data_IF_036315267330
#
_entry.id   IF_036315267330
#
_cell.length_a   1.000
_cell.length_b   1.000
_cell.length_c   1.000
_cell.angle_alpha   90.00
_cell.angle_beta   90.00
_cell.angle_gamma   90.00
#
_symmetry.space_group_name_H-M   'P 1'
#
loop_
_entity.id
_entity.type
_entity.pdbx_description
1 polymer ?
#
# COMPACT_ATOMS: atom_id res chain seq x y z
N UNK A 1 15.01 2.14 -14.05
CA UNK A 1 15.06 0.09 -14.57
C UNK A 1 13.51 -0.21 -14.69
N UNK A 2 13.20 -1.05 -15.47
CA UNK A 2 12.00 -1.31 -16.20
C UNK A 2 10.91 -2.32 -15.23
N UNK A 3 9.56 -1.06 -14.97
CA UNK A 3 8.47 -2.02 -14.89
C UNK A 3 7.62 -3.06 -15.32
N UNK A 4 8.39 -3.41 -16.29
CA UNK A 4 7.71 -4.37 -17.79
C UNK A 4 8.27 -6.02 -17.24
N UNK A 5 7.53 -6.31 -15.73
CA UNK A 5 8.27 -8.06 -15.57
C UNK A 5 7.11 -8.62 -15.89
N UNK A 6 8.05 -10.07 -15.32
CA UNK A 6 7.41 -11.26 -16.24
C UNK A 6 6.53 -11.41 -14.90
N UNK A 7 5.24 -11.91 -15.36
CA UNK A 7 4.01 -12.66 -14.40
C UNK A 7 3.73 -13.77 -14.42
N UNK A 8 2.55 -14.40 -13.98
CA UNK A 8 2.52 -15.54 -13.42
C UNK A 8 2.32 -16.15 -15.26
N UNK A 9 1.67 -15.29 -15.89
CA UNK A 9 1.25 -15.87 -17.42
C UNK A 9 2.52 -16.20 -18.62
N UNK A 10 3.66 -15.51 -18.35
CA UNK A 10 5.04 -15.60 -18.91
C UNK A 10 6.30 -16.61 -18.66
N UNK A 11 5.60 -17.65 -17.93
CA UNK A 11 6.84 -19.04 -17.69
C UNK A 11 5.87 -20.16 -17.68
N UNK A 12 6.17 -21.73 -18.06
CA UNK A 12 4.91 -22.54 -17.71
C UNK A 12 5.69 -23.24 -16.58
N UNK A 13 4.72 -23.31 -15.47
CA UNK A 13 4.48 -23.76 -14.20
C UNK A 13 4.24 -25.36 -14.06
N UNK A 14 4.02 -25.55 -15.50
CA UNK A 14 3.30 -27.16 -15.34
C UNK A 14 4.63 -28.31 -14.87
N UNK A 15 3.88 -28.90 -13.78
CA UNK A 15 4.78 -30.18 -12.93
C UNK A 15 6.10 -29.49 -11.94
N UNK A 16 6.35 -27.81 -11.79
CA UNK A 16 7.45 -27.50 -11.42
C UNK A 16 6.69 -27.08 -9.77
N UNK A 17 7.68 -26.90 -8.86
CA UNK A 17 7.02 -26.21 -7.84
C UNK A 17 7.72 -24.92 -7.36
N UNK A 18 6.48 -24.29 -7.04
CA UNK A 18 6.94 -22.46 -7.42
C UNK A 18 6.50 -22.24 -5.78
N UNK A 19 7.15 -21.11 -5.70
CA UNK A 19 7.45 -20.44 -4.35
C UNK A 19 6.27 -19.61 -4.50
N UNK A 20 5.19 -19.12 -3.89
CA UNK A 20 4.52 -18.15 -3.98
C UNK A 20 4.82 -16.78 -2.64
N UNK A 21 5.00 -16.05 -2.74
CA UNK A 21 5.01 -15.05 -1.42
C UNK A 21 4.11 -14.55 -1.29
N UNK A 22 2.99 -14.44 -0.56
CA UNK A 22 2.02 -14.04 -0.50
C UNK A 22 1.93 -13.39 0.92
N UNK A 23 0.86 -12.00 0.82
CA UNK A 23 0.66 -10.98 1.99
C UNK A 23 -0.73 -11.92 2.80
N UNK A 24 -0.31 -12.77 3.99
CA UNK A 24 -1.98 -13.25 4.83
C UNK A 24 -1.58 -12.63 6.33
N UNK A 25 -0.58 -11.40 6.18
CA UNK A 25 -0.69 -10.55 7.22
C UNK A 25 -2.28 -9.96 7.84
N UNK A 26 -2.76 -11.07 8.21
CA UNK A 26 -4.33 -10.64 8.55
C UNK A 26 -4.47 -10.70 9.80
N UNK A 27 -5.69 -9.79 10.55
CA UNK A 27 -6.23 -9.22 11.28
C UNK A 27 -6.82 -10.52 12.38
N UNK A 28 -5.80 -11.07 13.40
CA UNK A 28 -6.50 -12.00 14.02
C UNK A 28 -7.44 -11.59 15.45
N UNK A 29 -8.62 -12.06 15.93
CA UNK A 29 -9.12 -11.67 17.33
C UNK A 29 -9.29 -13.03 17.78
N UNK A 30 -8.55 -13.52 18.99
CA UNK A 30 -8.88 -14.55 19.41
C UNK A 30 -8.78 -16.08 18.92
N UNK A 31 -7.65 -16.12 17.94
CA UNK A 31 -7.35 -16.65 16.90
C UNK A 31 -7.78 -17.12 15.97
N UNK A 32 -9.32 -16.26 15.65
CA UNK A 32 -9.68 -16.31 14.63
C UNK A 32 -9.44 -15.09 13.55
N UNK A 33 -10.04 -15.56 12.07
CA UNK A 33 -9.15 -13.90 11.21
C UNK A 33 -10.78 -12.88 11.20
N UNK A 34 -10.66 -12.00 11.49
CA UNK A 34 -12.16 -11.18 11.08
C UNK A 34 -11.88 -10.16 10.19
N UNK A 35 -10.92 -10.38 9.33
CA UNK A 35 -10.76 -9.68 7.63
C UNK A 35 -9.69 -11.11 6.53
N UNK A 36 -10.52 -11.18 5.92
CA UNK A 36 -9.92 -12.07 5.05
C UNK A 36 -9.69 -11.73 3.58
N UNK A 37 -9.76 -9.99 3.58
CA UNK A 37 -9.94 -9.61 2.41
C UNK A 37 -7.69 -9.67 1.68
N UNK A 38 -7.31 -10.38 2.47
CA UNK A 38 -5.43 -10.39 1.60
C UNK A 38 -5.74 -11.88 1.18
N UNK A 39 -6.55 -12.77 1.92
CA UNK A 39 -6.38 -14.39 1.11
C UNK A 39 -7.40 -14.22 -0.08
N UNK A 40 -8.17 -13.75 0.25
CA UNK A 40 -8.84 -13.66 -0.82
C UNK A 40 -8.52 -12.60 -2.52
N UNK A 41 -7.74 -12.05 -1.89
CA UNK A 41 -6.82 -11.34 -2.78
C UNK A 41 -5.78 -12.28 -3.92
N UNK A 42 -5.15 -13.10 -2.94
CA UNK A 42 -4.04 -13.84 -2.95
C UNK A 42 -4.83 -15.03 -4.06
N UNK A 43 -5.98 -15.26 -4.49
CA UNK A 43 -6.94 -16.58 -4.96
C UNK A 43 -6.65 -16.38 -6.43
N UNK A 44 -6.27 -15.12 -7.24
CA UNK A 44 -6.66 -15.50 -8.54
C UNK A 44 -4.85 -15.90 -8.87
N UNK A 45 -3.53 -15.65 -8.09
CA UNK A 45 -2.19 -16.20 -8.66
C UNK A 45 -2.49 -17.57 -8.26
N UNK A 46 -3.05 -18.41 -7.18
CA UNK A 46 -2.62 -19.35 -6.67
C UNK A 46 -3.53 -20.17 -7.30
N UNK A 47 -4.48 -19.68 -7.79
CA UNK A 47 -5.59 -20.39 -8.89
C UNK A 47 -5.04 -20.66 -10.31
N UNK A 48 -4.02 -19.64 -10.90
CA UNK A 48 -3.86 -20.12 -11.98
C UNK A 48 -2.77 -21.24 -12.23
N UNK A 49 -2.03 -21.18 -11.13
CA UNK A 49 -0.71 -22.08 -10.91
C UNK A 49 -1.43 -23.08 -10.49
N UNK A 50 -2.62 -23.35 -9.90
CA UNK A 50 -3.36 -24.79 -9.67
C UNK A 50 -3.65 -25.09 -11.11
N UNK A 51 -4.18 -24.31 -12.68
CA UNK A 51 -4.59 -24.50 -13.66
C UNK A 51 -3.68 -25.19 -14.06
N UNK A 52 -2.53 -24.52 -14.06
CA UNK A 52 -0.92 -24.87 -14.61
C UNK A 52 -0.45 -26.03 -14.27
N UNK A 53 -1.27 -26.77 -13.36
CA UNK A 53 -0.47 -28.24 -13.07
C UNK A 53 0.91 -28.02 -12.10
N UNK A 54 0.99 -26.36 -11.47
CA UNK A 54 2.18 -26.02 -10.41
C UNK A 54 1.77 -27.13 -9.03
N UNK A 55 3.18 -27.56 -8.85
CA UNK A 55 3.32 -27.77 -7.14
C UNK A 55 3.32 -26.54 -6.49
N UNK A 56 2.44 -25.78 -5.65
CA UNK A 56 2.56 -24.71 -5.23
C UNK A 56 2.82 -24.90 -3.32
N UNK A 57 3.50 -23.66 -3.59
CA UNK A 57 4.31 -23.53 -2.18
C UNK A 57 4.12 -22.05 -1.57
N UNK A 58 3.24 -22.12 -0.43
CA UNK A 58 2.85 -20.44 -0.48
C UNK A 58 3.65 -20.38 0.83
N UNK A 59 4.00 -19.29 0.93
CA UNK A 59 4.69 -18.49 2.63
C UNK A 59 4.18 -17.13 2.84
N UNK A 60 4.27 -16.50 3.75
CA UNK A 60 3.81 -15.30 4.26
C UNK A 60 4.61 -14.80 5.61
N UNK A 61 4.62 -13.81 6.02
CA UNK A 61 4.79 -13.50 7.28
C UNK A 61 3.15 -13.53 7.83
N UNK A 62 3.03 -12.93 9.20
CA UNK A 62 2.03 -12.70 9.98
C UNK A 62 2.37 -11.98 11.48
N UNK A 63 1.93 -10.79 11.93
CA UNK A 63 2.29 -10.10 12.93
C UNK A 63 3.90 -9.47 12.96
N UNK A 64 4.12 -9.27 14.09
CA UNK A 64 5.81 -8.77 14.21
C UNK A 64 6.62 -9.56 15.11
N UNK A 65 6.16 -10.53 15.50
CA UNK A 65 7.30 -11.87 16.15
C UNK A 65 8.02 -11.30 16.63
N UNK A 66 8.01 -10.17 18.16
CA UNK A 66 8.90 -9.37 18.82
C UNK A 66 9.38 -10.55 19.71
N UNK A 67 8.41 -11.62 20.28
CA UNK A 67 8.97 -12.82 21.05
C UNK A 67 9.55 -13.82 20.64
N UNK A 68 9.26 -14.38 19.80
CA UNK A 68 9.75 -15.26 18.90
C UNK A 68 9.07 -15.92 18.11
N UNK A 69 8.82 -17.25 18.21
CA UNK A 69 8.28 -18.01 17.48
C UNK A 69 6.67 -18.33 18.50
N UNK A 70 5.43 -17.95 18.28
CA UNK A 70 4.35 -19.11 19.10
C UNK A 70 3.19 -18.69 18.23
N UNK A 71 2.07 -19.85 18.96
CA UNK A 71 0.85 -19.97 18.12
C UNK A 71 -0.08 -18.53 17.93
N UNK A 72 0.26 -17.81 18.39
CA UNK A 72 -0.67 -16.47 18.63
C UNK A 72 -0.29 -15.95 16.93
N UNK A 73 0.54 -16.13 16.75
CA UNK A 73 1.20 -15.48 15.18
C UNK A 73 1.66 -16.62 14.47
N UNK A 74 0.88 -17.98 14.54
CA UNK A 74 1.08 -18.84 13.72
C UNK A 74 0.12 -19.07 12.09
N UNK A 75 0.59 -19.12 10.84
CA UNK A 75 -0.25 -19.09 9.75
C UNK A 75 -1.36 -20.31 9.77
N UNK A 76 -1.43 -21.20 11.02
CA UNK A 76 -2.40 -22.01 11.03
C UNK A 76 -3.99 -21.79 10.86
N UNK A 77 -4.62 -20.64 11.00
CA UNK A 77 -5.88 -20.12 10.54
C UNK A 77 -5.53 -20.38 9.03
N UNK A 78 -4.87 -19.60 9.01
CA UNK A 78 -4.76 -19.21 7.20
C UNK A 78 -5.08 -20.46 6.64
N UNK A 79 -4.20 -21.53 6.60
CA UNK A 79 -4.36 -22.57 6.02
C UNK A 79 -5.59 -23.33 5.94
N UNK A 80 -6.01 -23.15 6.95
CA UNK A 80 -7.27 -23.88 7.32
C UNK A 80 -8.55 -22.65 6.37
N UNK A 81 -8.42 -21.38 6.13
CA UNK A 81 -9.36 -20.94 5.77
C UNK A 81 -9.19 -20.72 4.02
N UNK A 82 -7.66 -21.25 3.54
CA UNK A 82 -7.06 -21.26 2.42
C UNK A 82 -8.05 -22.67 1.75
N UNK A 83 -7.93 -23.59 2.62
CA UNK A 83 -8.24 -24.85 2.23
C UNK A 83 -10.16 -24.89 2.01
N UNK A 84 -10.81 -24.05 2.55
CA UNK A 84 -12.10 -23.82 2.40
C UNK A 84 -11.99 -22.87 1.14
N UNK A 85 -11.43 -21.85 0.75
CA UNK A 85 -11.94 -20.98 -0.32
C UNK A 85 -11.58 -21.56 -1.53
N UNK A 86 -10.26 -22.67 -1.42
CA UNK A 86 -9.72 -23.15 -2.74
C UNK A 86 -10.37 -24.31 -3.22
N UNK A 87 -11.64 -25.24 -2.10
CA UNK A 87 -12.24 -26.40 -1.80
C UNK A 87 -11.27 -27.28 -2.18
N UNK A 88 -9.94 -27.83 -1.31
CA UNK A 88 -9.02 -28.22 -1.82
C UNK A 88 -8.46 -28.22 -0.04
N UNK A 89 -7.61 -29.44 0.12
CA UNK A 89 -6.50 -29.34 1.20
C UNK A 89 -5.20 -28.70 1.19
N UNK A 90 -5.10 -27.75 1.80
CA UNK A 90 -3.33 -27.23 1.76
C UNK A 90 -3.09 -27.62 3.24
N UNK A 91 -1.77 -28.40 2.69
CA UNK A 91 -1.38 -29.23 3.82
C UNK A 91 -0.37 -27.96 4.42
N UNK A 92 -0.42 -27.61 5.66
CA UNK A 92 0.17 -27.12 6.70
C UNK A 92 1.33 -27.23 7.54
N UNK A 93 2.73 -27.06 7.49
CA UNK A 93 3.48 -27.07 8.08
C UNK A 93 4.16 -26.27 8.90
N UNK A 94 4.05 -27.13 9.97
CA UNK A 94 3.11 -26.23 11.79
C UNK A 94 5.12 -26.93 12.27
N UNK A 95 6.24 -26.52 11.38
CA UNK A 95 7.34 -26.19 11.78
C UNK A 95 7.97 -25.03 11.78
N UNK A 96 8.49 -24.42 13.17
CA UNK A 96 8.82 -22.99 13.68
C UNK A 96 10.04 -22.64 12.54
N UNK A 97 10.91 -23.60 12.27
CA UNK A 97 11.95 -23.40 11.50
C UNK A 97 11.67 -23.02 9.84
N UNK A 98 10.51 -22.99 10.17
CA UNK A 98 9.84 -22.24 8.38
C UNK A 98 10.19 -23.42 7.38
N UNK A 99 11.38 -23.86 7.18
CA UNK A 99 12.83 -24.72 6.20
C UNK A 99 13.25 -25.73 6.67
N UNK A 100 12.20 -25.94 7.96
CA UNK A 100 12.93 -27.13 8.69
C UNK A 100 12.76 -28.77 7.55
N UNK A 101 13.11 -29.92 8.19
CA UNK A 101 12.92 -31.42 7.42
C UNK A 101 11.82 -31.00 7.43
N UNK A 102 10.38 -31.31 8.25
CA UNK A 102 9.18 -30.94 7.78
C UNK A 102 9.02 -30.42 6.30
N UNK A 103 9.27 -29.33 6.23
CA UNK A 103 8.58 -28.67 5.13
C UNK A 103 9.58 -29.49 4.14
N UNK A 104 10.78 -29.64 4.09
CA UNK A 104 11.78 -31.07 2.74
C UNK A 104 10.70 -32.03 2.81
N UNK A 105 10.39 -32.42 3.64
CA UNK A 105 9.64 -34.21 3.39
C UNK A 105 8.16 -33.67 2.63
N UNK A 106 7.18 -32.48 3.21
CA UNK A 106 5.82 -32.15 2.33
C UNK A 106 6.00 -31.69 1.44
N UNK A 107 6.90 -30.82 0.93
CA UNK A 107 7.21 -30.72 -0.38
C UNK A 107 7.64 -31.73 -1.55
N UNK A 108 8.50 -32.45 -0.58
CA UNK A 108 9.03 -33.75 -1.82
C UNK A 108 7.97 -34.44 -1.78
N UNK A 109 6.48 -34.48 -1.09
CA UNK A 109 5.57 -35.60 -1.18
C UNK A 109 4.31 -34.81 -2.16
N UNK A 110 4.78 -33.46 -2.71
CA UNK A 110 3.98 -32.76 -3.80
C UNK A 110 3.65 -33.41 -5.02
N UNK A 111 2.50 -33.35 -5.20
CA UNK A 111 2.05 -34.22 -6.86
C UNK A 111 1.63 -32.38 -7.21
N UNK A 112 1.35 -32.70 -8.54
CA UNK A 112 0.97 -31.40 -8.98
C UNK A 112 -0.83 -31.17 -8.70
N UNK A 113 -1.20 -29.64 -8.86
CA UNK A 113 -1.83 -29.57 -8.57
C UNK A 113 -1.93 -29.40 -6.53
N UNK A 114 -1.45 -30.03 -5.89
CA UNK A 114 -1.14 -29.71 -4.31
C UNK A 114 -0.87 -28.31 -3.70
N UNK A 115 -0.86 -28.38 -2.94
CA UNK A 115 -0.64 -26.60 -1.77
C UNK A 115 -0.39 -26.91 -0.85
N UNK A 116 1.11 -26.21 -0.64
CA UNK A 116 1.61 -26.48 0.62
C UNK A 116 1.79 -25.03 1.39
N UNK A 117 1.21 -24.93 2.58
CA UNK A 117 1.87 -23.62 3.07
C UNK A 117 2.80 -23.66 4.33
N UNK A 118 3.63 -23.02 4.11
CA UNK A 118 5.13 -22.78 5.16
C UNK A 118 4.57 -22.13 6.37
N UNK A 119 4.85 -22.21 7.44
CA UNK A 119 4.92 -21.25 9.22
C UNK A 119 5.16 -20.02 8.93
N UNK A 120 5.01 -19.02 9.40
CA UNK A 120 5.10 -17.69 9.51
C UNK A 120 6.71 -17.51 9.19
N UNK A 121 7.06 -16.75 7.94
CA UNK A 121 8.25 -16.35 7.85
C UNK A 121 9.29 -15.51 8.98
N UNK A 122 8.51 -15.04 9.64
CA UNK A 122 9.27 -13.92 10.67
C UNK A 122 9.65 -14.99 12.18
N UNK A 123 9.24 -16.12 12.15
CA UNK A 123 9.94 -17.51 13.01
C UNK A 123 10.92 -17.33 13.40
N UNK A 124 12.08 -17.07 11.87
CA UNK A 124 12.89 -17.00 11.39
C UNK A 124 13.58 -15.39 11.63
N UNK A 125 14.50 -15.34 12.69
CA UNK A 125 14.96 -13.79 12.82
C UNK A 125 15.65 -13.40 11.06
N UNK A 126 16.07 -14.10 10.78
CA UNK A 126 16.84 -13.83 9.17
C UNK A 126 16.30 -13.16 8.33
N UNK A 127 14.57 -13.34 8.39
CA UNK A 127 13.54 -13.06 6.91
C UNK A 127 13.60 -11.48 7.42
N UNK A 128 14.03 -10.70 8.00
CA UNK A 128 13.92 -9.39 8.34
C UNK A 128 15.07 -8.56 8.78
N UNK A 129 16.35 -9.50 8.32
CA UNK A 129 17.49 -8.90 8.87
C UNK A 129 18.06 -8.30 7.34
N UNK A 130 18.28 -6.78 7.24
CA UNK A 130 18.94 -6.46 6.13
C UNK A 130 20.22 -7.68 5.08
N UNK A 131 20.24 -7.73 4.18
CA UNK A 131 21.65 -8.28 3.15
C UNK A 131 22.64 -8.82 4.03
N UNK A 132 22.32 -9.68 4.55
CA UNK A 132 23.72 -10.03 6.03
C UNK A 132 23.78 -11.52 5.38
N UNK A 133 24.72 -12.18 6.08
CA UNK A 133 24.97 -13.94 6.08
C UNK A 133 24.01 -14.88 6.57
N UNK A 134 23.25 -14.12 7.29
CA UNK A 134 22.17 -15.05 8.09
C UNK A 134 20.65 -15.10 7.24
N UNK A 135 20.69 -13.95 6.90
CA UNK A 135 19.04 -13.61 5.68
C UNK A 135 19.29 -14.32 4.28
N UNK A 136 20.46 -14.29 3.70
CA UNK A 136 20.83 -15.33 2.75
C UNK A 136 20.59 -16.78 2.99
N UNK A 137 21.32 -17.08 3.89
CA UNK A 137 21.14 -18.22 4.04
C UNK A 137 19.35 -19.11 4.08
N UNK A 138 18.95 -18.22 5.29
CA UNK A 138 17.39 -18.56 5.27
C UNK A 138 17.17 -18.13 3.54
N UNK A 139 17.23 -17.26 2.96
CA UNK A 139 16.67 -17.18 1.46
C UNK A 139 17.12 -18.23 0.85
N UNK A 140 18.18 -19.12 0.93
CA UNK A 140 18.87 -20.03 0.24
C UNK A 140 17.51 -21.12 0.60
N UNK A 141 17.75 -21.39 1.24
CA UNK A 141 16.88 -22.59 2.29
C UNK A 141 15.13 -22.50 2.04
N UNK A 142 14.81 -21.37 1.62
CA UNK A 142 13.67 -21.07 0.96
C UNK A 142 13.24 -21.36 -0.67
N UNK A 143 14.46 -21.03 -1.24
CA UNK A 143 15.03 -21.68 -2.60
C UNK A 143 14.93 -22.98 -3.16
N UNK A 144 15.84 -23.50 -2.29
CA UNK A 144 16.12 -24.92 -2.20
C UNK A 144 14.38 -25.97 -2.30
N UNK A 145 13.55 -25.45 -1.76
CA UNK A 145 12.34 -25.77 -1.68
C UNK A 145 11.34 -25.91 -3.14
N UNK A 146 11.97 -24.53 -3.86
CA UNK A 146 11.46 -24.65 -5.49
C UNK A 146 12.14 -24.65 -6.23
N UNK A 147 11.58 -24.93 -7.49
CA UNK A 147 12.09 -24.27 -8.83
C UNK A 147 11.78 -22.93 -9.30
N UNK A 148 10.87 -22.02 -9.44
CA UNK A 148 10.64 -21.04 -9.63
C UNK A 148 9.99 -20.35 -8.32
N UNK A 149 9.73 -18.98 -8.60
CA UNK A 149 9.48 -17.55 -7.37
C UNK A 149 8.55 -16.56 -8.26
N UNK A 150 7.51 -16.82 -7.35
CA UNK A 150 6.19 -15.54 -7.68
C UNK A 150 5.88 -14.84 -6.02
N UNK A 151 6.37 -13.32 -6.62
CA UNK A 151 6.08 -12.57 -5.27
C UNK A 151 4.15 -12.29 -6.09
N UNK A 152 3.64 -11.93 -4.46
CA UNK A 152 2.10 -11.50 -4.43
C UNK A 152 1.89 -11.20 -3.30
N UNK A 153 2.78 -9.77 -3.32
CA UNK A 153 2.82 -9.33 -1.82
C UNK A 153 2.76 -8.29 -1.66
N UNK A 154 2.60 -7.24 -2.39
CA UNK A 154 3.15 -5.44 -2.61
C UNK A 154 3.44 -4.66 -1.26
N UNK A 155 2.39 -5.18 -0.51
CA UNK A 155 2.80 -4.87 0.87
C UNK A 155 4.29 -4.42 1.66
N UNK A 156 4.87 -5.91 1.21
CA UNK A 156 5.98 -5.99 1.28
C UNK A 156 7.48 -5.60 0.56
N UNK A 157 7.14 -5.35 -0.75
CA UNK A 157 8.10 -5.08 -1.54
C UNK A 157 9.07 -3.99 -1.02
N UNK A 158 8.60 -2.86 -0.41
CA UNK A 158 9.50 -2.02 0.36
C UNK A 158 10.95 -2.39 1.16
N UNK A 159 10.88 -3.80 1.43
CA UNK A 159 11.92 -4.11 2.13
C UNK A 159 12.60 -5.63 1.30
N UNK A 160 13.47 -5.53 1.52
CA UNK A 160 14.81 -6.24 0.79
C UNK A 160 15.01 -7.37 2.05
N UNK A 161 13.58 -8.46 2.36
CA UNK A 161 13.66 -9.19 3.14
C UNK A 161 14.02 -10.65 2.25
N UNK A 162 14.22 -11.92 3.11
CA UNK A 162 14.96 -12.99 2.97
C UNK A 162 13.83 -13.55 1.41
N UNK A 163 12.79 -13.37 1.87
CA UNK A 163 11.76 -14.43 1.28
C UNK A 163 11.04 -13.14 0.25
N UNK A 164 11.25 -11.81 0.68
CA UNK A 164 10.76 -11.51 -0.84
C UNK A 164 11.40 -10.80 -1.74
N UNK A 165 13.04 -10.91 -1.35
CA UNK A 165 13.71 -9.95 -2.73
C UNK A 165 14.99 -10.90 -2.77
N UNK A 166 15.53 -11.56 -1.44
CA UNK A 166 16.76 -12.04 -1.39
C UNK A 166 16.78 -13.71 -2.36
N UNK A 167 15.50 -14.22 -1.92
CA UNK A 167 15.62 -15.82 -2.65
C UNK A 167 15.44 -15.47 -3.75
N UNK A 168 15.36 -14.31 -4.85
CA UNK A 168 15.46 -14.71 -6.18
C UNK A 168 16.66 -14.63 -7.03
N UNK A 169 17.71 -14.29 -6.03
CA UNK A 169 19.21 -14.63 -6.28
C UNK A 169 19.08 -16.46 -6.81
N UNK A 170 18.83 -16.80 -5.61
CA UNK A 170 19.10 -18.44 -5.62
C UNK A 170 18.36 -19.10 -6.34
N UNK A 171 16.95 -18.48 -6.82
CA UNK A 171 16.45 -19.40 -7.65
C UNK A 171 16.99 -18.93 -8.85
N UNK A 172 17.38 -18.11 -9.46
CA UNK A 172 17.94 -17.63 -10.50
C UNK A 172 19.19 -18.05 -10.80
N UNK A 173 19.90 -18.52 -9.54
CA UNK A 173 21.51 -19.30 -9.72
C UNK A 173 20.83 -21.04 -10.06
N UNK A 174 19.86 -21.42 -10.00
CA UNK A 174 19.45 -22.58 -10.16
C UNK A 174 18.88 -22.56 -11.73
N UNK A 175 18.64 -21.02 -12.54
CA UNK A 175 18.03 -21.30 -13.88
C UNK A 175 16.34 -20.97 -13.61
N UNK A 176 15.99 -21.08 -12.37
CA UNK A 176 14.71 -20.65 -12.39
C UNK A 176 14.22 -19.30 -12.66
N UNK A 177 12.66 -19.09 -12.94
CA UNK A 177 12.20 -18.03 -12.97
C UNK A 177 11.53 -17.35 -12.16
N UNK A 178 12.14 -15.85 -11.61
CA UNK A 178 11.62 -14.97 -10.76
C UNK A 178 10.47 -14.13 -11.20
N UNK A 179 8.69 -14.38 -11.10
CA UNK A 179 7.37 -13.84 -11.22
C UNK A 179 6.91 -12.86 -10.27
N UNK A 180 5.99 -11.99 -10.79
CA UNK A 180 4.95 -11.74 -9.89
C UNK A 180 3.67 -11.73 -10.21
N UNK A 181 2.94 -12.29 -9.18
CA UNK A 181 1.33 -12.59 -9.38
C UNK A 181 0.64 -11.47 -9.83
N UNK A 182 -0.96 -11.66 -9.80
CA UNK A 182 -1.62 -10.64 -10.50
C UNK A 182 -2.26 -9.50 -9.64
N UNK A 183 -1.84 -10.14 -8.03
CA UNK A 183 -2.16 -8.37 -7.24
C UNK A 183 -0.38 -7.58 -7.66
N UNK A 184 0.48 -8.62 -8.07
CA UNK A 184 1.73 -7.28 -7.69
C UNK A 184 2.05 -6.89 -9.35
N UNK A 185 1.08 -7.86 -10.43
CA UNK A 185 1.08 -6.98 -11.48
C UNK A 185 0.20 -6.26 -11.44
N UNK A 186 -0.98 -6.18 -10.86
CA UNK A 186 -1.88 -4.82 -10.99
C UNK A 186 -1.42 -3.72 -9.95
N UNK A 187 -1.12 -3.61 -9.06
CA UNK A 187 0.18 -2.23 -8.74
C UNK A 187 0.77 -1.79 -9.43
N UNK A 188 2.04 -2.59 -9.72
CA UNK A 188 2.49 -1.96 -11.46
C UNK A 188 2.04 -1.42 -12.63
N UNK A 189 0.79 -2.05 -12.69
CA UNK A 189 0.00 -1.49 -13.86
C UNK A 189 -0.29 -0.12 -13.04
N UNK A 190 -1.23 -0.06 -12.24
CA UNK A 190 -1.61 0.97 -11.84
C UNK A 190 -0.78 2.38 -11.51
N UNK A 191 -0.15 1.63 -10.29
CA UNK A 191 0.58 2.90 -9.24
C UNK A 191 1.85 2.96 -10.07
N UNK A 192 2.86 1.86 -10.66
CA UNK A 192 3.85 2.10 -11.98
C UNK A 192 3.17 3.07 -12.29
N UNK A 193 3.01 3.01 -13.51
CA UNK A 193 2.36 3.69 -15.03
C UNK A 193 1.65 5.14 -14.72
N UNK A 194 0.65 5.20 -13.49
CA UNK A 194 0.65 6.36 -13.10
C UNK A 194 1.62 7.70 -13.11
N UNK A 195 2.68 6.88 -12.20
CA UNK A 195 3.83 7.63 -11.81
C UNK A 195 4.75 7.99 -12.85
N UNK A 196 5.03 7.07 -13.59
CA UNK A 196 6.16 6.78 -14.01
C UNK A 196 5.86 7.32 -15.76
N UNK A 197 4.62 7.26 -16.19
CA UNK A 197 3.56 6.98 -17.40
C UNK A 197 2.37 7.85 -17.61
N UNK A 198 2.18 8.80 -16.65
CA UNK A 198 0.63 9.32 -16.51
C UNK A 198 0.27 9.94 -17.76
N UNK A 199 -1.34 9.69 -18.34
CA UNK A 199 -2.15 10.16 -18.78
C UNK A 199 -2.10 11.46 -18.42
N UNK A 200 -2.48 12.54 -19.24
CA UNK A 200 -2.16 13.87 -18.17
C UNK A 200 -3.50 14.38 -19.51
N UNK A 201 -4.40 15.13 -18.29
CA UNK A 201 -3.62 16.03 -17.02
C UNK A 201 -3.77 14.68 -16.03
N UNK A 202 -2.46 14.83 -15.44
CA UNK A 202 -2.35 13.94 -14.31
C UNK A 202 -2.82 15.14 -12.67
N UNK A 203 -2.97 15.07 -11.90
CA UNK A 203 -3.65 15.48 -10.57
C UNK A 203 -3.28 14.28 -9.62
N UNK A 204 -2.89 14.98 -8.47
CA UNK A 204 -1.87 14.00 -7.50
C UNK A 204 -3.00 15.04 -6.31
N UNK A 205 -2.94 13.98 -5.31
CA UNK A 205 -3.93 14.53 -3.95
C UNK A 205 -3.34 14.05 -2.78
N UNK A 206 -2.95 15.02 -2.20
CA UNK A 206 -2.19 14.25 -0.74
C UNK A 206 -3.11 15.08 0.48
N UNK A 207 -3.08 14.45 1.53
CA UNK A 207 -3.68 14.73 2.48
C UNK A 207 -2.92 13.99 3.91
N UNK A 208 -3.89 14.03 5.13
CA UNK A 208 -2.80 13.22 6.16
C UNK A 208 -2.58 14.31 7.32
N UNK A 209 -2.24 14.34 8.17
CA UNK A 209 -1.65 14.80 9.67
C UNK A 209 -0.72 15.83 9.07
N UNK A 210 0.01 15.49 9.04
CA UNK A 210 1.45 15.82 9.08
C UNK A 210 2.36 15.59 7.76
N UNK A 211 3.03 16.70 7.62
CA UNK A 211 3.92 17.08 6.10
C UNK A 211 5.41 16.49 6.42
N UNK A 212 5.57 16.15 7.57
CA UNK A 212 7.08 15.64 7.56
C UNK A 212 6.89 14.14 7.14
N UNK A 213 5.96 13.48 7.17
CA UNK A 213 5.58 12.28 6.72
C UNK A 213 5.66 12.00 5.35
N UNK A 214 5.37 12.93 4.70
CA UNK A 214 5.34 12.88 3.15
C UNK A 214 6.36 13.87 2.40
N UNK A 215 7.16 14.16 2.51
CA UNK A 215 8.23 15.01 2.30
C UNK A 215 8.54 14.38 1.42
N UNK A 216 8.97 13.64 0.66
CA UNK A 216 9.55 13.16 -0.46
C UNK A 216 8.69 13.21 -1.49
N UNK A 217 7.11 12.07 -0.93
CA UNK A 217 6.17 12.27 -2.00
C UNK A 217 6.06 13.34 -2.57
N UNK A 218 5.83 14.48 -1.94
CA UNK A 218 5.25 15.75 -2.19
C UNK A 218 6.37 16.24 -3.61
N UNK A 219 7.72 16.10 -3.28
CA UNK A 219 9.18 16.67 -3.93
C UNK A 219 8.92 16.04 -5.42
N UNK A 220 8.45 14.41 -5.30
CA UNK A 220 8.73 13.82 -6.53
C UNK A 220 7.31 13.76 -7.56
N UNK A 221 5.79 13.98 -6.47
CA UNK A 221 4.63 14.42 -7.05
C UNK A 221 4.68 15.71 -7.96
N UNK A 222 5.45 16.75 -7.19
CA UNK A 222 5.27 18.22 -7.80
C UNK A 222 6.40 17.92 -9.42
N UNK A 223 6.95 16.93 -9.49
CA UNK A 223 8.08 16.77 -10.60
C UNK A 223 7.09 16.28 -12.08
N UNK A 224 6.16 15.43 -11.43
CA UNK A 224 5.76 14.28 -12.04
C UNK A 224 4.10 14.96 -12.57
N UNK A 225 3.67 15.33 -11.48
CA UNK A 225 2.03 15.47 -11.65
C UNK A 225 2.19 17.52 -12.39
N UNK A 226 0.60 17.40 -12.91
CA UNK A 226 0.23 18.86 -13.69
C UNK A 226 -0.22 19.41 -12.64
N UNK A 227 -0.71 19.02 -11.89
CA UNK A 227 -1.49 19.59 -10.66
C UNK A 227 -1.22 18.75 -9.63
N UNK A 228 -0.89 19.55 -8.01
CA UNK A 228 -1.10 18.69 -6.65
C UNK A 228 -1.79 19.70 -6.01
N UNK A 229 -2.58 18.80 -5.29
CA UNK A 229 -3.43 19.51 -4.38
C UNK A 229 -3.37 18.69 -3.07
N UNK A 230 -3.07 19.68 -2.18
CA UNK A 230 -2.35 19.39 -0.51
C UNK A 230 -3.73 19.36 0.55
N UNK A 231 -4.32 18.83 1.27
CA UNK A 231 -4.88 18.70 2.03
C UNK A 231 -4.39 18.28 3.14
N UNK A 232 -5.96 17.78 4.43
CA UNK A 232 -5.95 17.36 5.56
C UNK A 232 -4.66 18.48 6.68
N UNK A 233 -4.37 17.87 7.84
CA UNK A 233 -3.44 19.02 8.60
C UNK A 233 -2.15 19.32 8.36
N UNK A 234 -1.86 18.05 7.26
CA UNK A 234 -0.86 18.91 6.74
C UNK A 234 -0.65 20.00 5.55
N UNK A 235 -1.96 20.41 5.31
CA UNK A 235 -2.49 22.12 4.44
C UNK A 235 -1.96 22.89 5.57
N UNK A 236 -1.68 23.33 6.70
CA UNK A 236 -1.74 24.25 7.61
C UNK A 236 -0.42 24.67 7.39
N UNK A 237 0.32 23.67 7.12
CA UNK A 237 2.39 23.97 7.26
C UNK A 237 2.39 24.99 5.90
N UNK A 238 1.89 24.89 5.30
CA UNK A 238 2.12 25.12 3.70
C UNK A 238 1.26 26.83 4.00
N UNK A 239 -0.31 26.53 4.52
CA UNK A 239 -1.24 28.08 4.62
C UNK A 239 -0.04 29.07 5.42
N UNK A 240 0.44 28.32 6.87
CA UNK A 240 1.46 29.54 7.67
C UNK A 240 2.85 29.46 6.87
N UNK A 241 3.51 28.55 5.73
CA UNK A 241 4.40 29.34 5.05
C UNK A 241 3.98 30.24 3.89
N UNK A 242 2.65 30.54 3.61
CA UNK A 242 2.14 32.05 2.88
C UNK A 242 1.92 32.60 3.95
N UNK A 243 2.00 32.79 4.79
CA UNK A 243 2.29 33.86 6.20
C UNK A 243 0.89 34.44 6.67
N UNK A 244 -0.23 32.93 6.51
CA UNK A 244 -1.34 32.89 7.43
C UNK A 244 -1.41 32.87 8.94
N UNK A 245 -2.07 33.55 9.53
CA UNK A 245 -2.30 32.71 10.80
C UNK A 245 -3.46 31.45 10.70
N UNK A 246 -2.82 30.40 11.62
CA UNK A 246 -3.75 29.14 11.23
C UNK A 246 -4.47 28.70 12.80
N UNK A 247 -4.12 29.46 13.32
CA UNK A 247 -4.88 29.63 14.95
C UNK A 247 -3.77 28.28 15.91
N UNK A 248 -4.98 27.29 16.15
CA UNK A 248 -4.72 25.82 17.17
C UNK A 248 -4.34 24.86 15.69
N UNK A 249 -4.21 24.98 14.86
CA UNK A 249 -4.67 23.92 13.56
C UNK A 249 -3.30 23.31 14.12
N UNK A 250 -2.92 21.81 13.39
CA UNK A 250 -2.14 21.25 13.60
C UNK A 250 -0.81 21.99 12.48
N UNK A 251 0.44 22.22 13.08
CA UNK A 251 1.95 22.42 12.22
C UNK A 251 3.15 22.18 12.50
N UNK A 252 3.86 22.26 11.49
CA UNK A 252 5.18 21.37 11.58
C UNK A 252 6.02 22.33 11.66
N UNK A 253 6.59 23.21 12.63
CA UNK A 253 7.05 24.31 12.17
C UNK A 253 8.68 24.35 11.70
N UNK A 254 9.21 22.94 11.96
CA UNK A 254 10.62 22.45 11.21
C UNK A 254 10.13 22.83 9.51
N UNK A 255 8.94 22.81 9.25
CA UNK A 255 8.78 22.36 7.63
C UNK A 255 8.20 23.55 7.02
N UNK A 256 8.28 24.54 7.52
CA UNK A 256 7.63 25.72 7.02
C UNK A 256 8.50 26.38 6.10
N UNK A 257 10.10 26.00 6.11
CA UNK A 257 10.83 26.29 4.76
C UNK A 257 10.89 25.68 3.81
N UNK A 258 10.78 24.15 3.93
CA UNK A 258 10.06 23.25 2.92
C UNK A 258 9.40 23.43 2.67
N UNK A 259 7.95 23.79 2.87
CA UNK A 259 6.71 23.94 2.00
C UNK A 259 7.16 25.60 1.65
N UNK A 260 7.79 26.45 1.76
CA UNK A 260 8.25 27.49 0.91
C UNK A 260 8.77 26.86 -0.52
N UNK A 261 9.76 26.18 -0.03
CA UNK A 261 10.87 25.90 -1.31
C UNK A 261 9.75 24.75 -2.29
N UNK A 262 8.58 24.44 -1.78
CA UNK A 262 7.81 23.33 -2.30
C UNK A 262 6.63 24.02 -3.24
N UNK A 263 6.02 25.60 -3.06
CA UNK A 263 5.69 26.04 -3.51
C UNK A 263 6.20 27.25 -4.34
N UNK A 264 7.48 27.38 -4.20
CA UNK A 264 8.60 27.50 -5.43
C UNK A 264 9.03 27.11 -6.39
N UNK A 265 9.26 25.65 -6.43
CA UNK A 265 9.78 24.96 -6.90
C UNK A 265 8.52 24.14 -8.13
N UNK A 266 7.28 24.63 -7.49
CA UNK A 266 6.08 24.47 -8.46
C UNK A 266 6.30 25.53 -9.53
N UNK A 267 6.20 26.39 -9.13
CA UNK A 267 5.98 27.85 -9.64
C UNK A 267 7.54 27.72 -11.02
N UNK A 268 8.08 27.25 -10.20
CA UNK A 268 9.42 27.17 -11.40
C UNK A 268 8.74 26.40 -12.58
N UNK A 269 8.28 25.51 -12.14
CA UNK A 269 8.05 23.79 -13.38
C UNK A 269 6.73 24.43 -13.81
N UNK A 270 6.11 25.20 -13.34
CA UNK A 270 4.93 25.70 -14.08
C UNK A 270 3.89 24.71 -13.60
N UNK A 271 3.20 24.48 -12.68
CA UNK A 271 3.20 22.96 -11.75
C UNK A 271 2.01 23.89 -11.14
N UNK A 272 1.01 23.69 -10.54
CA UNK A 272 -0.55 23.79 -10.22
C UNK A 272 0.24 23.18 -8.72
N UNK A 273 -0.12 24.24 -7.73
CA UNK A 273 -0.02 23.49 -5.93
C UNK A 273 -1.16 24.09 -5.47
N UNK A 274 -2.48 23.53 -5.39
CA UNK A 274 -3.71 23.87 -4.93
C UNK A 274 -3.59 23.41 -3.28
N UNK A 275 -4.01 24.55 -2.59
CA UNK A 275 -4.39 24.94 -1.00
C UNK A 275 -5.61 24.80 -0.97
N UNK A 276 -6.01 24.39 0.44
CA UNK A 276 -7.20 24.62 0.95
C UNK A 276 -7.48 26.09 0.69
N UNK A 277 -8.83 26.90 0.57
CA UNK A 277 -9.32 28.39 0.21
C UNK A 277 -9.72 28.47 1.68
N UNK A 278 -10.81 27.80 1.83
CA UNK A 278 -11.26 27.69 3.46
C UNK A 278 -11.83 26.19 3.99
N UNK A 279 -11.57 26.82 5.18
CA UNK A 279 -11.30 25.87 5.89
C UNK A 279 -12.64 25.30 7.53
N UNK A 280 -12.64 24.67 7.18
CA UNK A 280 -13.66 24.13 8.48
C UNK A 280 -12.82 24.09 9.67
N UNK A 281 -13.59 24.87 10.91
CA UNK A 281 -12.72 24.84 11.94
C UNK A 281 -13.75 24.95 13.38
N UNK A 282 -12.99 24.48 14.60
CA UNK A 282 -13.55 23.80 15.89
C UNK A 282 -12.81 24.73 16.96
N UNK A 283 -13.23 24.73 18.05
CA UNK A 283 -12.64 24.97 19.36
C UNK A 283 -11.61 24.06 20.06
N UNK A 284 -11.87 22.81 19.12
CA UNK A 284 -11.43 21.58 19.92
C UNK A 284 -11.31 20.43 18.77
N UNK A 285 -10.38 19.60 18.66
CA UNK A 285 -10.50 18.21 18.30
C UNK A 285 -11.54 17.11 18.76
N UNK A 286 -12.30 16.52 18.08
CA UNK A 286 -13.36 15.82 18.98
C UNK A 286 -12.90 14.67 19.44
N UNK A 287 -13.75 14.61 20.20
CA UNK A 287 -13.62 13.78 22.30
C UNK A 287 -14.96 12.96 22.41
N UNK A 288 -15.33 12.42 22.03
CA UNK A 288 -14.77 11.17 20.80
C UNK A 288 -14.66 11.16 19.53
N UNK A 289 -13.57 10.60 18.88
CA UNK A 289 -13.34 11.50 17.74
C UNK A 289 -14.56 11.44 16.54
N UNK A 290 -15.60 10.65 16.78
CA UNK A 290 -16.96 10.41 16.29
C UNK A 290 -17.85 11.20 17.02
N UNK A 291 -17.59 11.57 17.54
CA UNK A 291 -18.58 12.38 18.77
C UNK A 291 -19.26 13.81 18.35
N UNK A 292 -20.29 14.49 18.39
CA UNK A 292 -20.72 15.20 18.47
C UNK A 292 -19.62 16.68 18.29
N UNK A 293 -19.61 17.69 16.82
CA UNK A 293 -18.78 19.17 16.92
C UNK A 293 -19.23 20.03 16.67
N UNK A 294 -19.34 20.99 16.88
CA UNK A 294 -19.93 22.04 16.17
C UNK A 294 -18.44 22.89 14.81
N UNK A 295 -18.67 22.64 13.67
CA UNK A 295 -18.16 23.11 12.66
C UNK A 295 -18.35 24.48 12.09
N UNK A 296 -17.53 25.56 12.23
CA UNK A 296 -17.88 26.98 11.25
C UNK A 296 -16.68 26.76 9.80
N UNK A 297 -16.95 27.28 8.68
CA UNK A 297 -15.96 27.39 7.57
C UNK A 297 -16.25 28.97 7.58
N UNK A 298 -14.86 29.25 7.65
CA UNK A 298 -13.89 30.56 6.60
C UNK A 298 -13.12 30.33 6.26
N UNK A 299 -12.51 31.65 5.51
CA UNK A 299 -11.77 31.70 4.50
C UNK A 299 -10.19 30.91 5.03
N UNK A 300 -9.54 30.53 4.39
CA UNK A 300 -8.34 29.95 5.09
C UNK A 300 -7.40 30.53 5.76
N UNK A 301 -7.32 32.11 5.40
CA UNK A 301 -6.83 33.34 6.08
C UNK A 301 -7.29 34.12 7.17
N UNK A 302 -8.27 33.53 7.84
CA UNK A 302 -9.25 34.09 8.35
C UNK A 302 -9.35 33.14 9.57
N UNK A 303 -8.53 31.72 10.33
CA UNK A 303 -8.83 31.27 11.20
C UNK A 303 -8.60 31.80 12.48
N UNK A 304 -9.61 31.90 13.40
CA UNK A 304 -9.04 32.59 14.60
C UNK A 304 -8.02 31.71 15.84
N UNK A 305 -7.77 32.41 16.37
CA UNK A 305 -6.58 32.21 17.15
C UNK A 305 -6.99 31.29 18.46
N UNK A 306 -8.43 30.95 18.53
CA UNK A 306 -8.50 30.24 19.68
C UNK A 306 -9.38 28.77 18.93
N UNK A 307 -9.35 28.34 17.94
CA UNK A 307 -9.63 27.98 16.66
C UNK A 307 -8.67 26.44 16.31
N UNK A 308 -8.97 25.93 15.60
CA UNK A 308 -8.33 24.87 14.60
C UNK A 308 -9.10 24.43 13.53
N UNK A 309 -8.27 24.42 12.12
CA UNK A 309 -8.86 23.36 11.20
C UNK A 309 -8.86 21.82 11.42
N UNK A 310 -10.22 21.22 10.97
CA UNK A 310 -10.07 20.28 10.95
C UNK A 310 -10.97 19.63 9.87
N UNK A 311 -11.29 20.59 8.52
CA UNK A 311 -11.58 19.28 7.17
C UNK A 311 -11.50 20.84 6.43
N UNK A 312 -11.93 20.47 5.21
CA UNK A 312 -11.22 21.76 4.15
C UNK A 312 -12.82 21.87 3.79
N UNK A 313 -13.32 23.45 3.74
CA UNK A 313 -14.24 24.02 3.23
C UNK A 313 -14.86 23.81 2.33
N UNK A 314 -16.70 24.20 2.20
CA UNK A 314 -16.80 23.81 0.63
C UNK A 314 -16.52 24.76 -0.30
N UNK A 315 -15.60 25.88 -0.64
CA UNK A 315 -15.27 26.59 -1.70
C UNK A 315 -13.89 25.46 -2.38
N UNK A 316 -13.07 24.95 -0.73
CA UNK A 316 -12.05 24.15 -1.42
C UNK A 316 -12.36 22.94 -2.46
N UNK A 317 -13.89 22.24 -1.40
CA UNK A 317 -14.15 20.92 -2.35
C UNK A 317 -14.30 21.21 -3.30
N UNK A 318 -15.27 22.30 -4.13
CA UNK A 318 -15.55 22.87 -5.34
C UNK A 318 -14.13 23.19 -5.95
N UNK A 319 -13.31 23.69 -5.68
CA UNK A 319 -11.74 24.16 -6.25
C UNK A 319 -11.05 23.14 -6.36
N UNK A 320 -11.25 21.47 -5.56
CA UNK A 320 -10.47 20.64 -5.65
C UNK A 320 -11.41 19.48 -6.82
N UNK A 321 -12.87 19.45 -6.83
CA UNK A 321 -13.41 18.80 -7.49
C UNK A 321 -13.31 19.07 -8.83
N UNK A 322 -13.49 20.45 -9.02
CA UNK A 322 -13.03 21.04 -10.67
C UNK A 322 -11.45 20.64 -11.33
N UNK A 323 -10.28 20.57 -10.01
CA UNK A 323 -8.97 20.02 -10.80
C UNK A 323 -9.15 18.52 -11.11
N UNK A 324 -10.01 17.77 -9.97
CA UNK A 324 -10.00 16.36 -10.54
C UNK A 324 -10.80 16.06 -11.88
N UNK A 325 -11.59 16.93 -12.31
CA UNK A 325 -13.12 16.83 -13.65
C UNK A 325 -12.00 16.87 -14.27
N UNK A 326 -11.13 17.64 -15.00
CA UNK A 326 -10.52 17.64 -16.30
C UNK A 326 -9.19 16.51 -16.42
N UNK A 327 -9.17 15.90 -15.37
CA UNK A 327 -7.76 14.97 -15.01
C UNK A 327 -8.28 13.90 -16.30
N UNK A 328 -7.05 12.47 -16.46
CA UNK A 328 -7.08 11.73 -16.97
C UNK A 328 -6.29 10.88 -16.22
N UNK A 329 -5.67 11.26 -14.91
CA UNK A 329 -5.29 10.16 -13.93
C UNK A 329 -5.31 10.98 -12.88
N UNK A 330 -5.82 10.22 -11.60
CA UNK A 330 -5.34 10.55 -10.19
C UNK A 330 -4.97 9.55 -9.22
N UNK A 331 -4.18 10.42 -9.01
CA UNK A 331 -3.48 9.55 -7.79
C UNK A 331 -4.13 10.13 -6.35
N UNK A 332 -4.44 9.15 -5.21
CA UNK A 332 -4.60 10.34 -4.13
C UNK A 332 -4.79 9.30 -2.86
N UNK A 333 -3.59 9.83 -1.75
CA UNK A 333 -3.32 9.27 -0.78
C UNK A 333 -3.15 10.37 0.96
N UNK A 334 -4.47 10.29 1.07
CA UNK A 334 -4.60 10.78 2.60
C UNK A 334 -5.98 11.87 2.91
N UNK A 335 -6.55 11.31 3.85
CA UNK A 335 -7.93 12.04 3.89
C UNK A 335 -7.66 13.82 3.77
N UNK A 336 -8.24 14.28 3.87
CA UNK A 336 -8.51 15.64 3.52
C UNK A 336 -9.26 16.74 4.74
N UNK A 337 -9.42 15.90 5.94
CA UNK A 337 -9.86 16.00 7.19
C UNK A 337 -10.04 14.88 7.94
N UNK A 338 -10.58 14.97 9.42
CA UNK A 338 -11.43 14.30 10.36
C UNK A 338 -11.32 13.42 9.66
N UNK A 339 -12.06 12.41 8.49
CA UNK A 339 -13.05 11.90 8.20
C UNK A 339 -13.82 10.63 9.16
N UNK A 340 -13.16 10.30 9.73
CA UNK A 340 -13.49 9.26 11.11
C UNK A 340 -15.05 10.21 11.56
N UNK A 341 -15.15 11.37 11.72
CA UNK A 341 -16.39 12.28 12.33
C UNK A 341 -17.14 13.00 11.12
N UNK A 342 -18.37 12.34 11.57
CA UNK A 342 -19.63 12.62 10.33
C UNK A 342 -19.32 13.86 9.63
N UNK A 343 -19.27 14.93 10.13
CA UNK A 343 -19.57 16.04 10.17
C UNK A 343 -17.94 16.94 9.53
N UNK A 344 -16.94 16.34 10.03
CA UNK A 344 -15.75 16.31 9.41
C UNK A 344 -15.28 15.33 7.94
N UNK A 345 -15.99 14.70 7.69
CA UNK A 345 -15.95 13.57 6.66
C UNK A 345 -15.86 14.90 5.59
N UNK A 346 -16.84 15.82 5.39
CA UNK A 346 -17.81 16.30 4.05
C UNK A 346 -16.29 16.40 2.84
N UNK A 347 -15.41 17.60 3.69
CA UNK A 347 -13.93 17.16 2.28
C UNK A 347 -13.30 16.24 1.86
N UNK A 348 -13.52 14.68 2.33
CA UNK A 348 -13.09 13.90 1.77
C UNK A 348 -14.11 13.05 1.25
N UNK A 349 -15.65 13.52 1.75
CA UNK A 349 -16.52 12.88 0.97
C UNK A 349 -16.72 13.63 -0.71
N UNK A 350 -16.02 14.93 -0.50
CA UNK A 350 -16.15 15.73 -2.03
C UNK A 350 -15.32 15.26 -3.20
N UNK A 351 -14.28 14.46 -2.22
CA UNK A 351 -12.79 14.70 -3.32
C UNK A 351 -13.49 12.78 -3.77
N UNK A 352 -13.56 11.93 -2.90
CA UNK A 352 -13.94 10.83 -3.00
C UNK A 352 -15.28 10.76 -4.09
N UNK A 353 -16.01 11.14 -4.42
CA UNK A 353 -17.14 11.94 -4.93
C UNK A 353 -16.41 12.33 -6.64
N UNK A 354 -15.74 13.76 -6.91
CA UNK A 354 -15.51 14.00 -7.64
C UNK A 354 -14.24 12.57 -8.44
N UNK A 355 -13.90 11.76 -7.81
CA UNK A 355 -12.58 10.62 -8.37
C UNK A 355 -14.23 9.72 -8.75
N UNK A 356 -14.91 9.58 -8.30
CA UNK A 356 -16.20 8.71 -8.54
C UNK A 356 -16.92 9.14 -9.60
N UNK A 357 -16.80 10.18 -9.83
CA UNK A 357 -17.72 11.03 -10.80
C UNK A 357 -16.85 11.24 -12.44
N UNK A 358 -15.59 11.06 -12.00
CA UNK A 358 -14.61 11.25 -13.14
C UNK A 358 -14.35 10.39 -14.40
N UNK A 359 -13.82 10.39 -15.66
CA UNK A 359 -13.66 9.12 -16.52
C UNK A 359 -12.34 9.02 -16.30
N UNK A 360 -11.46 9.48 -15.61
CA UNK A 360 -9.95 9.21 -15.47
C UNK A 360 -9.51 8.05 -14.62
N UNK A 361 -8.25 7.63 -14.71
CA UNK A 361 -7.84 6.56 -14.55
C UNK A 361 -7.76 6.69 -12.23
N UNK A 362 -8.33 6.28 -11.43
CA UNK A 362 -8.18 7.13 -10.57
C UNK A 362 -7.93 5.93 -9.27
N UNK A 363 -6.58 6.40 -8.18
CA UNK A 363 -5.59 5.20 -8.24
C UNK A 363 -5.93 5.62 -6.57
N UNK A 364 -5.83 4.61 -5.52
CA UNK A 364 -5.63 5.32 -4.42
C UNK A 364 -4.54 4.42 -3.24
N UNK A 365 -3.97 5.02 -2.67
CA UNK A 365 -2.72 4.50 -2.31
C UNK A 365 -2.84 4.94 -0.70
N UNK A 366 -2.73 4.29 0.14
CA UNK A 366 -2.75 4.19 1.46
C UNK A 366 -3.37 3.87 2.12
N UNK A 367 -3.13 3.49 3.44
CA UNK A 367 -4.72 2.86 4.47
C UNK A 367 -5.51 3.60 4.68
N UNK A 368 -5.62 4.72 4.71
CA UNK A 368 -6.16 5.96 5.36
C UNK A 368 -7.07 6.33 4.26
N UNK A 369 -6.54 6.59 3.73
CA UNK A 369 -7.50 7.06 2.09
C UNK A 369 -8.43 5.57 1.72
N UNK A 370 -7.60 4.51 1.61
CA UNK A 370 -8.40 2.77 1.29
C UNK A 370 -9.63 3.22 2.13
N UNK A 371 -9.33 3.47 3.68
CA UNK A 371 -10.21 3.15 4.86
C UNK A 371 -10.90 4.09 4.06
N UNK A 372 -10.62 5.33 4.36
CA UNK A 372 -11.89 5.99 3.81
C UNK A 372 -13.06 5.72 2.27
N UNK A 373 -12.29 5.40 1.66
CA UNK A 373 -13.07 5.16 0.30
C UNK A 373 -13.86 3.89 0.88
N UNK A 374 -13.33 2.72 1.53
CA UNK A 374 -14.36 1.87 1.98
C UNK A 374 -15.70 2.41 2.77
N UNK A 375 -15.05 2.88 3.85
CA UNK A 375 -16.30 3.38 5.04
C UNK A 375 -17.33 4.73 4.17
N UNK A 376 -16.45 5.11 3.71
CA UNK A 376 -17.63 6.22 2.93
C UNK A 376 -18.32 5.28 1.42
N UNK A 377 -18.28 4.32 1.42
CA UNK A 377 -18.76 3.59 -0.11
C UNK A 377 -18.32 3.84 -1.22
N UNK A 378 -17.23 4.39 -1.67
CA UNK A 378 -16.84 4.93 -2.82
C UNK A 378 -15.69 3.83 -3.29
N UNK A 379 -15.50 2.27 -2.85
CA UNK A 379 -14.48 1.70 -2.77
C UNK A 379 -14.69 1.02 -4.32
N UNK A 380 -15.90 0.43 -4.84
CA UNK A 380 -16.06 0.05 -6.33
C UNK A 380 -15.96 1.05 -7.12
N UNK A 381 -15.78 2.57 -6.78
CA UNK A 381 -15.62 3.26 -8.12
C UNK A 381 -14.64 3.72 -8.20
N UNK A 382 -13.41 3.29 -7.92
CA UNK A 382 -12.18 3.72 -8.13
C UNK A 382 -11.50 2.28 -8.80
N UNK A 383 -10.80 3.11 -9.95
CA UNK A 383 -10.00 1.99 -10.73
C UNK A 383 -9.05 1.26 -9.93
N UNK A 384 -8.38 1.55 -9.06
CA UNK A 384 -7.43 0.56 -7.98
C UNK A 384 -7.26 1.53 -6.97
N UNK A 385 -7.75 0.50 -5.65
CA UNK A 385 -7.36 1.01 -4.25
C UNK A 385 -6.02 -0.13 -3.93
N UNK A 386 -4.76 0.46 -4.03
CA UNK A 386 -3.32 0.11 -3.71
C UNK A 386 -3.60 -0.92 -2.24
N UNK A 387 -3.06 -2.14 -2.18
CA UNK A 387 -3.19 -2.58 -1.00
C UNK A 387 -1.66 -2.70 -0.23
N UNK A 388 -0.88 -1.90 -0.73
CA UNK A 388 0.71 -1.55 -0.15
C UNK A 388 0.80 -0.80 0.70
N UNK A 389 -0.21 -0.15 1.17
CA UNK A 389 0.18 0.65 2.43
C UNK A 389 1.75 1.62 2.01
N UNK A 390 2.62 1.09 3.34
CA UNK A 390 3.78 1.38 3.16
C UNK A 390 4.66 1.26 1.62
N UNK A 391 4.46 0.24 1.13
CA UNK A 391 5.14 0.35 0.01
C UNK A 391 4.20 1.31 -0.91
N UNK A 392 3.47 1.43 -1.23
CA UNK A 392 2.78 2.78 -2.15
C UNK A 392 2.89 3.87 -1.90
N UNK A 393 3.29 4.17 -0.49
CA UNK A 393 4.11 5.33 -0.19
C UNK A 393 5.41 5.80 -1.12
N UNK A 394 5.97 5.00 -0.76
CA UNK A 394 7.47 4.90 -0.88
C UNK A 394 7.52 4.56 -2.74
N UNK A 395 6.48 3.88 -2.95
CA UNK A 395 6.38 3.72 -4.55
C UNK A 395 5.95 5.35 -5.46
N UNK A 396 5.54 6.00 -4.64
CA UNK A 396 4.73 7.22 -4.67
C UNK A 396 6.24 8.14 -4.25
N UNK A 397 6.94 8.26 -3.57
CA UNK A 397 7.91 8.71 -3.02
C UNK A 397 9.52 8.60 -4.47
N UNK A 398 9.09 7.46 -5.30
CA UNK A 398 9.94 7.19 -6.31
C UNK A 398 11.13 6.65 -6.10
N UNK A 399 11.25 5.63 -5.02
CA UNK A 399 12.16 5.14 -4.72
C UNK A 399 11.69 3.87 -5.28
N UNK A 400 12.65 3.00 -5.81
CA UNK A 400 12.63 1.51 -6.47
C UNK A 400 12.28 0.23 -5.30
N UNK A 401 11.19 0.13 -5.18
CA UNK A 401 11.06 -1.19 -4.32
C UNK A 401 11.94 -2.63 -4.79
N UNK A 402 12.56 -2.59 -3.71
CA UNK A 402 13.27 -4.49 -3.87
C UNK A 402 12.58 -5.31 -4.31
N UNK A 403 11.66 -5.30 -3.69
CA UNK A 403 10.77 -6.86 -4.37
C UNK A 403 10.10 -6.40 -5.75
N UNK A 404 9.81 -5.64 -6.03
CA UNK A 404 9.63 -5.21 -7.79
C UNK A 404 10.71 -5.74 -8.40
N UNK A 405 11.98 -5.25 -8.19
CA UNK A 405 12.97 -5.10 -9.19
C UNK A 405 13.43 -6.65 -8.86
N UNK A 406 13.36 -7.19 -7.80
CA UNK A 406 14.36 -8.50 -7.62
C UNK A 406 13.49 -9.74 -8.91
N UNK A 407 11.94 -8.85 -9.53
CA UNK A 407 11.59 -10.03 -10.47
C UNK A 407 11.89 -10.24 -11.53
N UNK A 408 11.68 -10.76 -12.65
CA UNK A 408 12.82 -11.03 -13.71
C UNK A 408 12.21 -9.80 -14.83
N UNK A 409 12.85 -9.34 -15.61
CA UNK A 409 12.11 -8.19 -16.72
C UNK A 409 11.84 -9.39 -17.93
N UNK A 410 10.22 -8.84 -18.62
CA UNK A 410 10.28 -9.46 -19.98
C UNK A 410 10.89 -8.98 -21.23
#
# INVERSE_FOLDING_TARGET
MSLNKKSVDDFNAAGKRVLVRCDFNVPLKNGEITDETRIVAALPTINKLLKDGAKVILCSHLGKVKEGPNEKESLAPVAKRLSEKLGKEVVFVADYNVTGQAATDAVAAMKEGDVVLLQNTRFRGEEETKPNKAGEAFAKELADLADDYVCDAFGSEHRAHASVAVVTKYISEKGGVNAVGYLMQKEIDFLGNAVENPVRPFVAILGGAKVADKLNVIDNLLEKADTLIIGGGMAFTFLKAKGFEIGKSLVDDEKIDYCKEMMDKAEKLGKKLLLPIDTGIAASFPDPIDGPIDVTYVDSNKIPADMEGLDIGPKTQELFADAVKSAKTVVWNGPMGVFENPTLAKGTIAVAKALAETDATTIIGGGDSAAACNQLGFADKMSHISTGGGASLEFLEGKELPGVYAADDK
#
